data_IF_662093834534
#
_entry.id   IF_662093834534
#
_cell.length_a   1.000
_cell.length_b   1.000
_cell.length_c   1.000
_cell.angle_alpha   90.00
_cell.angle_beta   90.00
_cell.angle_gamma   90.00
#
_symmetry.space_group_name_H-M   'P 1'
#
loop_
_entity.id
_entity.type
_entity.pdbx_description
1 polymer ?
#
# COMPACT_ATOMS: atom_id res chain seq x y z
N UNK A 1 -6.36 0.40 -49.77
CA UNK A 1 -5.78 -1.17 -49.66
C UNK A 1 -6.29 -2.00 -48.03
N UNK A 2 -6.38 -3.16 -48.61
CA UNK A 2 -7.07 -4.08 -47.99
C UNK A 2 -5.76 -4.69 -47.91
N UNK A 3 -4.79 -4.89 -46.39
CA UNK A 3 -4.25 -6.31 -46.25
C UNK A 3 -4.57 -6.90 -44.63
N UNK A 4 -5.16 -7.79 -44.07
CA UNK A 4 -5.52 -8.68 -43.04
C UNK A 4 -3.95 -9.26 -42.81
N UNK A 5 -4.18 -10.05 -41.60
CA UNK A 5 -3.42 -10.97 -41.10
C UNK A 5 -2.67 -10.76 -39.87
N UNK A 6 -3.24 -10.95 -38.30
CA UNK A 6 -3.40 -12.51 -37.91
C UNK A 6 -2.76 -13.47 -37.29
N UNK A 7 -2.53 -13.47 -36.10
CA UNK A 7 -1.74 -14.95 -36.08
C UNK A 7 -2.24 -15.01 -34.56
N UNK A 8 -3.30 -16.44 -34.29
CA UNK A 8 -4.08 -16.70 -33.00
C UNK A 8 -2.56 -17.91 -32.76
N UNK A 9 -2.82 -17.83 -31.91
CA UNK A 9 -1.81 -19.18 -30.80
C UNK A 9 -2.35 -19.52 -29.72
N UNK A 10 -3.68 -20.15 -29.36
CA UNK A 10 -4.30 -20.86 -28.63
C UNK A 10 -4.03 -22.22 -28.71
N UNK A 11 -2.84 -22.97 -28.03
CA UNK A 11 -2.93 -24.55 -28.43
C UNK A 11 -2.59 -25.44 -26.80
N UNK A 12 -3.81 -26.22 -27.12
CA UNK A 12 -4.02 -27.15 -25.71
C UNK A 12 -4.21 -28.26 -26.06
N UNK A 13 -3.67 -29.12 -25.39
CA UNK A 13 -4.28 -30.56 -25.19
C UNK A 13 -3.30 -31.37 -25.98
N UNK A 14 -2.10 -32.37 -26.03
CA UNK A 14 -1.64 -33.68 -26.40
C UNK A 14 -2.10 -34.39 -24.89
N UNK A 15 -3.11 -35.53 -25.88
CA UNK A 15 -3.15 -36.65 -24.76
C UNK A 15 -2.30 -38.11 -25.59
N UNK A 16 -2.37 -39.18 -24.60
CA UNK A 16 -1.96 -40.54 -24.79
C UNK A 16 -0.72 -40.87 -25.64
N UNK A 17 -0.21 -41.59 -24.97
CA UNK A 17 0.61 -42.97 -24.68
C UNK A 17 0.95 -43.74 -23.51
N UNK A 18 0.48 -45.00 -23.79
CA UNK A 18 0.55 -46.16 -22.81
C UNK A 18 2.02 -46.73 -21.99
N UNK A 19 1.88 -47.01 -20.77
CA UNK A 19 2.81 -48.13 -20.34
C UNK A 19 4.24 -48.55 -21.02
N UNK A 20 5.13 -48.54 -20.42
CA UNK A 20 6.03 -49.55 -19.69
C UNK A 20 6.84 -49.72 -19.12
N UNK A 21 7.90 -49.70 -17.75
CA UNK A 21 8.85 -50.35 -17.82
C UNK A 21 9.14 -49.73 -16.27
N UNK A 22 9.39 -50.96 -14.83
CA UNK A 22 9.20 -50.27 -13.84
C UNK A 22 11.05 -50.39 -13.69
N UNK A 23 11.72 -48.82 -13.19
CA UNK A 23 12.66 -49.40 -12.67
C UNK A 23 12.73 -48.76 -11.42
N UNK A 24 13.12 -49.65 -10.55
CA UNK A 24 13.44 -48.97 -9.11
C UNK A 24 14.95 -47.94 -8.95
N UNK A 25 14.43 -47.36 -8.29
CA UNK A 25 15.58 -46.18 -7.89
C UNK A 25 15.13 -45.25 -7.54
N UNK A 26 15.84 -45.40 -5.93
CA UNK A 26 14.97 -43.88 -5.34
C UNK A 26 15.28 -42.44 -5.26
N UNK A 27 14.76 -41.61 -4.74
CA UNK A 27 14.98 -40.23 -4.12
C UNK A 27 15.08 -39.21 -5.71
N UNK A 28 13.53 -38.62 -5.98
CA UNK A 28 13.41 -37.25 -5.92
C UNK A 28 12.56 -36.81 -5.74
N UNK A 29 12.08 -36.38 -4.11
CA UNK A 29 11.48 -35.38 -4.06
C UNK A 29 12.14 -34.02 -4.17
N UNK A 30 11.62 -33.16 -4.57
CA UNK A 30 11.94 -31.61 -5.05
C UNK A 30 12.61 -31.05 -5.77
N UNK A 31 11.65 -30.80 -7.37
CA UNK A 31 11.90 -29.91 -8.05
C UNK A 31 10.41 -28.92 -8.04
N UNK A 32 10.04 -28.51 -7.34
CA UNK A 32 8.70 -27.53 -7.44
C UNK A 32 8.80 -26.30 -6.58
N UNK A 33 10.16 -25.95 -6.56
CA UNK A 33 10.15 -24.69 -5.83
C UNK A 33 11.06 -23.62 -5.80
N UNK A 34 12.05 -23.73 -7.08
CA UNK A 34 12.98 -22.60 -7.51
C UNK A 34 12.36 -21.45 -8.65
N UNK A 35 11.52 -21.72 -9.14
CA UNK A 35 11.19 -20.85 -10.37
C UNK A 35 10.49 -19.61 -9.61
N UNK A 36 9.66 -20.25 -8.42
CA UNK A 36 9.08 -18.81 -7.80
C UNK A 36 9.51 -17.86 -6.74
N UNK A 37 10.72 -18.30 -6.33
CA UNK A 37 11.78 -18.17 -5.40
C UNK A 37 12.69 -16.46 -5.96
N UNK A 38 12.62 -17.26 -7.65
CA UNK A 38 13.74 -15.70 -8.30
C UNK A 38 13.17 -14.67 -8.88
N UNK A 39 11.86 -15.01 -9.21
CA UNK A 39 11.08 -13.77 -10.06
C UNK A 39 10.43 -13.02 -8.36
N UNK A 40 10.12 -13.55 -6.96
CA UNK A 40 9.81 -13.41 -6.03
C UNK A 40 11.41 -12.37 -5.54
N UNK A 41 12.09 -12.62 -5.14
CA UNK A 41 13.71 -11.99 -5.18
C UNK A 41 13.80 -10.94 -5.94
N UNK A 42 12.99 -11.57 -7.15
CA UNK A 42 13.68 -9.83 -8.08
C UNK A 42 12.92 -8.49 -7.92
N UNK A 43 11.28 -9.34 -7.84
CA UNK A 43 10.35 -8.19 -7.57
C UNK A 43 10.70 -7.25 -6.13
N UNK A 44 10.88 -8.47 -5.14
CA UNK A 44 11.62 -7.60 -3.21
C UNK A 44 12.34 -6.75 -3.66
N UNK A 45 13.67 -7.04 -4.35
CA UNK A 45 14.90 -5.95 -4.68
C UNK A 45 13.95 -4.74 -5.48
N UNK A 46 13.28 -5.00 -6.50
CA UNK A 46 12.86 -3.36 -7.60
C UNK A 46 11.64 -2.71 -6.13
N UNK A 47 10.96 -3.46 -5.33
CA UNK A 47 9.93 -2.96 -3.88
C UNK A 47 10.94 -2.29 -3.20
N UNK A 48 12.22 -2.66 -2.41
CA UNK A 48 13.28 -2.04 -1.70
C UNK A 48 13.93 -0.83 -2.34
N UNK A 49 14.10 -0.89 -3.89
CA UNK A 49 14.44 -0.15 -4.39
C UNK A 49 13.38 1.58 -4.41
N UNK A 50 12.48 1.09 -4.98
CA UNK A 50 11.83 1.93 -5.10
C UNK A 50 11.13 3.16 -3.19
N UNK A 51 10.96 1.76 -2.25
CA UNK A 51 10.93 2.60 -1.10
C UNK A 51 11.97 3.25 -0.95
N UNK A 52 13.42 3.01 -1.07
CA UNK A 52 14.61 3.99 -0.84
C UNK A 52 14.51 4.91 -1.63
N UNK A 53 14.38 5.17 -2.91
CA UNK A 53 13.86 6.52 -3.52
C UNK A 53 13.15 7.01 -2.74
N UNK A 54 11.64 6.60 -2.57
CA UNK A 54 10.54 7.81 -1.84
C UNK A 54 11.05 8.45 -0.40
N UNK A 55 11.59 7.22 -0.02
CA UNK A 55 12.32 7.72 1.20
C UNK A 55 13.39 9.12 0.83
N UNK A 56 14.10 9.14 0.17
CA UNK A 56 15.35 9.99 -0.41
C UNK A 56 14.27 10.83 -0.44
N UNK A 57 13.48 10.87 -1.64
CA UNK A 57 12.61 12.04 -1.87
C UNK A 57 11.51 12.45 -0.45
N UNK A 58 11.96 12.17 0.31
CA UNK A 58 10.88 12.63 1.68
C UNK A 58 9.12 11.76 1.73
N UNK A 59 9.03 11.01 0.73
CA UNK A 59 7.63 10.65 0.23
C UNK A 59 7.51 9.38 1.51
N UNK A 60 7.57 9.61 1.99
CA UNK A 60 6.96 8.50 3.50
C UNK A 60 5.97 8.05 3.29
N UNK A 61 4.56 8.69 3.58
CA UNK A 61 3.09 8.24 3.52
C UNK A 61 2.36 9.17 2.52
N UNK A 62 2.69 9.69 1.68
CA UNK A 62 2.23 10.76 0.98
C UNK A 62 3.60 11.20 -0.54
N UNK A 63 2.64 10.80 -1.78
CA UNK A 63 1.27 10.14 -2.10
C UNK A 63 1.18 9.30 -1.81
N UNK A 64 -0.48 8.76 -1.87
CA UNK A 64 -1.04 7.58 -2.25
C UNK A 64 -0.66 6.87 -3.36
N UNK A 65 0.10 5.36 -3.37
CA UNK A 65 0.27 4.94 -4.50
C UNK A 65 1.80 4.86 -4.63
N UNK A 66 2.54 6.02 -3.90
CA UNK A 66 3.72 6.36 -4.79
C UNK A 66 4.86 6.87 -3.28
N UNK A 67 4.78 5.79 -1.91
CA UNK A 67 5.64 6.17 -1.01
C UNK A 67 6.23 5.13 -0.38
N UNK A 68 7.07 5.35 0.43
CA UNK A 68 8.02 4.85 1.07
C UNK A 68 7.62 3.30 1.97
N UNK A 69 6.01 3.82 2.78
CA UNK A 69 5.50 2.85 3.61
C UNK A 69 4.85 2.07 3.01
N UNK A 70 4.42 2.40 1.76
CA UNK A 70 3.29 1.07 0.56
C UNK A 70 4.40 0.03 0.05
N UNK A 71 5.64 0.91 -0.54
CA UNK A 71 6.81 -0.21 -1.12
C UNK A 71 7.26 -1.08 0.26
N UNK A 72 7.38 -0.75 1.40
CA UNK A 72 8.15 -1.66 2.17
C UNK A 72 6.55 -3.07 2.52
N UNK A 73 5.89 -1.98 2.48
CA UNK A 73 4.63 -2.69 2.97
C UNK A 73 4.25 -4.32 2.25
N UNK A 74 4.39 -3.45 0.83
CA UNK A 74 4.19 -4.84 -0.03
C UNK A 74 5.37 -5.57 -0.25
N UNK A 75 6.95 -5.26 -0.13
CA UNK A 75 7.99 -6.42 0.27
C UNK A 75 7.56 -7.26 1.78
N UNK A 76 6.93 -6.84 2.57
CA UNK A 76 6.21 -7.63 3.72
C UNK A 76 5.36 -8.25 3.58
N UNK A 77 4.42 -8.29 2.26
CA UNK A 77 3.83 -9.15 2.00
C UNK A 77 3.51 -10.38 0.94
N UNK A 78 5.21 -10.34 0.32
CA UNK A 78 6.14 -11.16 -0.60
C UNK A 78 7.13 -12.38 0.53
N UNK A 79 7.46 -11.32 1.23
CA UNK A 79 8.82 -11.74 2.41
C UNK A 79 8.52 -11.14 3.71
N UNK A 80 7.30 -12.03 4.75
CA UNK A 80 7.16 -11.54 5.98
C UNK A 80 7.74 -11.23 6.67
N UNK A 81 9.56 -11.65 6.73
CA UNK A 81 10.29 -11.88 7.73
C UNK A 81 11.51 -10.99 7.15
N UNK A 82 11.46 -10.00 6.13
CA UNK A 82 12.51 -9.14 5.75
C UNK A 82 12.69 -8.39 6.48
N UNK A 83 13.99 -8.50 6.91
CA UNK A 83 14.23 -7.54 8.37
C UNK A 83 14.91 -6.18 7.77
N UNK A 84 15.14 -6.22 6.24
CA UNK A 84 15.18 -4.77 5.74
C UNK A 84 13.88 -3.77 5.82
N UNK A 85 12.96 -4.17 5.41
CA UNK A 85 11.66 -3.47 5.57
C UNK A 85 11.07 -3.17 6.83
N UNK A 86 10.88 -4.28 7.89
CA UNK A 86 10.91 -4.07 9.16
C UNK A 86 11.79 -3.06 9.52
N UNK A 87 12.85 -3.28 9.41
CA UNK A 87 13.45 -1.61 10.57
C UNK A 87 13.45 -0.88 9.40
N UNK A 88 13.63 -0.50 8.06
CA UNK A 88 12.71 0.59 7.95
C UNK A 88 11.84 1.42 8.11
N UNK A 89 10.61 0.40 8.53
CA UNK A 89 9.26 0.96 8.64
C UNK A 89 9.51 1.39 10.30
N UNK A 90 10.38 0.92 11.00
CA UNK A 90 10.28 1.10 12.52
C UNK A 90 11.14 2.52 12.85
N UNK A 91 12.34 2.77 12.12
CA UNK A 91 13.30 3.77 11.87
C UNK A 91 12.52 5.11 11.44
N UNK A 92 11.30 4.64 10.26
CA UNK A 92 10.47 5.85 9.73
C UNK A 92 9.36 6.06 10.29
N UNK A 93 9.08 5.76 11.24
CA UNK A 93 7.75 5.37 11.78
C UNK A 93 7.26 7.52 12.41
N UNK A 94 8.15 7.15 13.08
CA UNK A 94 8.84 9.27 14.24
C UNK A 94 8.27 9.96 13.25
N UNK A 95 9.01 9.85 11.61
CA UNK A 95 9.11 11.03 10.89
C UNK A 95 7.80 10.88 10.43
N UNK A 96 7.31 9.93 9.98
CA UNK A 96 5.95 9.83 9.35
C UNK A 96 5.07 10.12 10.25
N UNK A 97 4.78 9.88 11.32
CA UNK A 97 4.03 10.38 12.15
C UNK A 97 3.75 11.77 12.15
N UNK A 98 5.16 12.19 12.43
CA UNK A 98 5.16 13.63 12.14
C UNK A 98 4.96 14.68 10.61
N UNK A 99 4.51 13.81 9.56
CA UNK A 99 4.21 14.14 8.51
C UNK A 99 2.82 14.02 8.45
N UNK A 100 1.98 13.21 9.31
CA UNK A 100 0.74 13.11 9.12
C UNK A 100 -0.04 14.52 10.20
N UNK A 101 0.75 14.41 11.19
CA UNK A 101 0.58 15.59 11.74
C UNK A 101 0.46 16.65 11.18
N UNK A 102 1.74 16.90 10.33
CA UNK A 102 1.54 18.15 9.29
C UNK A 102 0.16 18.31 8.50
N UNK A 103 -0.14 16.95 8.30
CA UNK A 103 -1.36 16.86 6.92
C UNK A 103 -2.52 17.40 7.87
N UNK A 104 -2.68 17.04 9.22
CA UNK A 104 -3.68 17.28 9.78
C UNK A 104 -3.66 18.85 10.00
N UNK A 105 -2.31 19.38 10.42
CA UNK A 105 -2.60 20.82 10.61
C UNK A 105 -2.88 21.68 9.19
N UNK A 106 -3.00 21.39 8.11
CA UNK A 106 -3.00 21.77 6.85
C UNK A 106 -4.79 21.53 6.55
N UNK A 107 -5.66 20.68 7.56
CA UNK A 107 -6.86 20.30 7.58
C UNK A 107 -7.40 19.48 6.21
N UNK A 108 -5.89 18.89 6.09
CA UNK A 108 -6.56 17.81 4.35
C UNK A 108 -6.70 16.53 5.35
N UNK A 109 -7.77 16.22 6.06
CA UNK A 109 -8.13 15.88 7.01
C UNK A 109 -8.49 14.30 6.34
N UNK A 110 -9.13 14.36 4.97
CA UNK A 110 -8.89 13.08 4.00
C UNK A 110 -7.87 12.16 3.96
N UNK A 111 -6.94 13.31 4.13
CA UNK A 111 -5.17 12.78 3.38
C UNK A 111 -4.91 12.12 4.63
N UNK A 112 -4.75 12.71 5.66
CA UNK A 112 -4.32 12.48 7.15
C UNK A 112 -4.92 10.83 7.91
N UNK A 113 -6.55 10.45 7.20
CA UNK A 113 -6.89 9.77 7.42
C UNK A 113 -6.06 8.72 7.16
N UNK A 114 -6.39 8.78 5.29
CA UNK A 114 -5.22 7.43 5.05
C UNK A 114 -3.88 7.42 5.42
N UNK A 115 -3.31 7.92 5.35
CA UNK A 115 -2.05 8.17 6.07
C UNK A 115 -2.20 7.39 7.31
N UNK A 116 -2.73 7.54 8.08
CA UNK A 116 -2.79 7.17 9.76
C UNK A 116 -3.21 5.63 9.77
N UNK A 117 -4.17 5.41 8.67
CA UNK A 117 -4.64 3.88 8.45
C UNK A 117 -3.37 3.01 7.76
N UNK A 118 -2.69 3.65 6.20
CA UNK A 118 -1.35 3.20 6.28
C UNK A 118 -0.35 2.66 7.65
N UNK A 119 -0.15 3.71 8.44
CA UNK A 119 1.03 3.42 9.27
C UNK A 119 0.30 1.94 10.58
N UNK A 120 -1.17 2.11 10.29
CA UNK A 120 -1.64 0.96 11.17
C UNK A 120 -1.61 -0.58 10.55
N UNK A 121 -1.14 -0.48 9.51
CA UNK A 121 -0.84 -1.54 8.89
C UNK A 121 0.27 -2.62 9.25
N UNK A 122 1.64 -1.76 9.46
CA UNK A 122 2.89 -1.87 9.95
C UNK A 122 2.04 -2.10 11.60
N UNK A 123 1.87 -0.89 12.44
CA UNK A 123 1.38 -1.37 14.10
C UNK A 123 0.47 -0.43 14.29
N UNK A 124 -0.85 -1.55 14.64
CA UNK A 124 -1.86 -1.12 15.04
C UNK A 124 -2.01 -0.49 16.18
N UNK A 125 -1.04 -1.05 17.06
CA UNK A 125 -1.28 -1.17 18.90
C UNK A 125 -0.67 0.00 18.94
N UNK A 126 0.11 1.39 18.33
CA UNK A 126 0.97 2.50 18.36
C UNK A 126 0.14 3.47 19.34
N UNK A 127 0.57 3.55 20.30
CA UNK A 127 0.05 4.84 20.90
C UNK A 127 -0.49 6.14 20.20
N UNK A 128 0.78 6.42 19.16
CA UNK A 128 1.29 7.73 18.71
C UNK A 128 -0.71 7.61 17.37
N UNK A 129 -0.45 6.45 16.72
CA UNK A 129 -1.58 6.76 16.05
C UNK A 129 -3.23 6.54 16.62
N UNK A 130 -3.30 6.25 18.03
CA UNK A 130 -4.02 6.59 18.72
C UNK A 130 -4.39 8.25 19.03
N UNK A 131 -3.31 8.81 19.49
CA UNK A 131 -3.25 10.29 19.42
C UNK A 131 -3.43 10.83 18.06
N UNK A 132 -3.05 10.61 17.33
CA UNK A 132 -3.14 11.02 15.83
C UNK A 132 -4.86 10.87 15.58
N UNK A 133 -5.52 9.81 15.19
CA UNK A 133 -6.14 9.75 15.34
C UNK A 133 -7.50 10.60 16.35
N UNK A 134 -7.08 11.03 17.43
CA UNK A 134 -8.02 11.99 18.09
C UNK A 134 -7.91 13.33 17.71
N UNK A 135 -6.63 14.03 17.33
CA UNK A 135 -6.94 14.87 16.65
C UNK A 135 -7.29 14.94 15.61
N UNK A 136 -7.25 14.05 14.90
CA UNK A 136 -8.03 14.00 13.49
C UNK A 136 -9.36 13.90 13.37
N UNK A 137 -9.92 13.78 14.47
CA UNK A 137 -11.49 13.62 14.59
C UNK A 137 -12.27 14.75 15.61
N UNK A 138 -10.90 15.43 16.72
CA UNK A 138 -11.18 16.91 17.26
C UNK A 138 -10.68 17.59 15.64
N UNK A 139 -10.09 18.00 14.75
CA UNK A 139 -10.23 18.69 13.68
C UNK A 139 -11.49 18.45 12.77
N UNK A 140 -12.10 17.00 12.83
CA UNK A 140 -12.91 16.80 11.73
C UNK A 140 -14.40 17.33 12.53
N UNK A 141 -14.61 17.52 13.53
CA UNK A 141 -15.79 18.07 14.81
C UNK A 141 -15.86 19.68 14.36
N UNK A 142 -14.65 19.98 14.75
CA UNK A 142 -14.68 21.56 14.26
C UNK A 142 -15.53 22.02 12.88
N UNK A 143 -14.33 21.48 12.28
CA UNK A 143 -14.58 21.85 10.52
C UNK A 143 -16.00 21.72 10.59
N UNK A 144 -16.81 20.36 10.94
CA UNK A 144 -18.38 20.20 10.75
C UNK A 144 -19.17 21.32 11.35
N UNK A 145 -19.02 21.70 12.55
CA UNK A 145 -19.44 23.10 13.05
C UNK A 145 -19.21 24.09 12.26
N UNK A 146 -18.48 24.33 11.52
CA UNK A 146 -17.88 25.60 11.36
C UNK A 146 -18.85 25.86 9.91
N UNK A 147 -18.37 24.76 9.09
CA UNK A 147 -20.17 24.68 8.04
C UNK A 147 -21.56 24.35 8.27
N UNK A 148 -22.03 24.16 9.17
CA UNK A 148 -23.45 24.53 10.06
C UNK A 148 -23.40 25.99 10.59
N UNK A 149 -22.65 26.22 11.00
CA UNK A 149 -22.52 27.48 11.40
C UNK A 149 -22.90 28.70 10.10
N UNK A 150 -22.00 28.33 9.38
CA UNK A 150 -22.23 29.19 7.89
C UNK A 150 -23.42 28.84 7.33
N UNK A 151 -24.06 27.51 7.30
CA UNK A 151 -25.24 27.48 6.46
C UNK A 151 -26.44 28.03 6.98
N UNK A 152 -26.19 27.71 8.79
CA UNK A 152 -27.07 28.73 9.03
C UNK A 152 -27.58 30.29 8.74
N UNK A 153 -26.15 31.12 8.97
CA UNK A 153 -25.81 32.19 8.20
C UNK A 153 -26.37 32.86 7.21
N UNK A 154 -26.50 31.87 6.65
CA UNK A 154 -26.86 32.26 4.82
C UNK A 154 -28.15 31.71 5.29
N UNK A 155 -28.64 30.75 5.46
CA UNK A 155 -30.19 30.84 5.77
C UNK A 155 -30.90 31.78 6.33
N UNK A 156 -30.40 32.76 7.47
CA UNK A 156 -30.88 33.50 8.27
C UNK A 156 -30.85 34.97 7.32
N UNK A 157 -29.95 35.42 6.13
CA UNK A 157 -29.46 36.73 5.61
C UNK A 157 -30.37 36.08 4.57
N UNK A 158 -30.78 35.28 4.24
CA UNK A 158 -32.12 34.86 3.00
C UNK A 158 -33.35 35.28 3.15
N UNK A 159 -33.35 34.45 4.46
CA UNK A 159 -35.31 34.86 5.01
C UNK A 159 -35.45 36.29 5.29
N UNK A 160 -33.79 37.20 5.53
CA UNK A 160 -34.36 38.47 6.27
C UNK A 160 -34.22 39.51 5.17
N UNK A 161 -34.21 38.92 3.85
CA UNK A 161 -33.91 40.03 2.78
C UNK A 161 -35.24 39.51 1.43
N UNK A 162 -36.08 38.64 2.24
CA UNK A 162 -37.17 38.57 1.72
C UNK A 162 -38.71 38.90 2.33
#
# INVERSE_FOLDING_TARGET
>A
MLVLVAAVGIFRHGQAAANAAIEDAALSTGWVSEASTDDAQSGTGILLGLARDAMRDGRLVAPAGSNAFEFYLSVLQLEPANLTAHEALRESFVRASEEIERTINRKDLEEARREIDLLREFDSDNFTLALLGGKLSAARNLMTKQHEAEAERIRQARAAGS
#
